data_IF_439251834829
#
_entry.id   IF_439251834829
#
_cell.length_a   1.000
_cell.length_b   1.000
_cell.length_c   1.000
_cell.angle_alpha   90.00
_cell.angle_beta   90.00
_cell.angle_gamma   90.00
#
_symmetry.space_group_name_H-M   'P 1'
#
loop_
_entity.id
_entity.type
_entity.pdbx_description
1 polymer ?
#
# COMPACT_ATOMS: atom_id res chain seq x y z
N UNK A 1 12.45 -16.34 -7.56
CA UNK A 1 12.31 -15.53 -6.74
C UNK A 1 11.10 -15.31 -5.97
N UNK A 2 11.48 -15.00 -5.08
CA UNK A 2 10.59 -14.00 -3.40
C UNK A 2 9.66 -13.27 -4.44
N UNK A 3 8.31 -12.81 -3.32
CA UNK A 3 7.57 -11.99 -3.98
C UNK A 3 7.65 -10.59 -3.59
N UNK A 4 8.63 -10.07 -2.74
CA UNK A 4 9.19 -8.99 -2.42
C UNK A 4 10.08 -8.71 -3.97
N UNK A 5 11.02 -9.73 -4.20
CA UNK A 5 11.94 -9.31 -5.62
C UNK A 5 10.83 -8.82 -6.83
N UNK A 6 10.03 -9.95 -6.90
CA UNK A 6 8.93 -9.99 -7.49
C UNK A 6 7.97 -8.61 -7.37
N UNK A 7 7.81 -7.87 -7.09
CA UNK A 7 7.10 -6.89 -6.35
C UNK A 7 8.11 -5.54 -7.20
N UNK A 8 9.49 -5.53 -6.85
CA UNK A 8 10.31 -4.46 -6.70
C UNK A 8 10.55 -4.64 -8.83
N UNK A 9 10.75 -5.62 -9.25
CA UNK A 9 10.61 -5.74 -10.54
C UNK A 9 9.49 -5.18 -11.29
N UNK A 10 8.39 -5.59 -11.35
CA UNK A 10 7.55 -4.89 -11.52
C UNK A 10 7.10 -3.61 -11.74
N UNK A 11 7.80 -3.17 -10.20
CA UNK A 11 7.40 -1.39 -9.70
C UNK A 11 8.52 -0.47 -10.99
N UNK A 12 9.52 -1.19 -11.21
CA UNK A 12 10.15 -0.74 -11.41
C UNK A 12 9.96 -0.40 -13.33
N UNK A 13 9.58 -1.81 -13.65
CA UNK A 13 8.78 -1.98 -14.76
C UNK A 13 7.90 -0.77 -15.41
N UNK A 14 7.07 -0.60 -14.72
CA UNK A 14 5.81 0.06 -14.72
C UNK A 14 6.49 1.57 -14.36
N UNK A 15 7.04 1.34 -14.00
CA UNK A 15 7.33 2.62 -13.52
C UNK A 15 8.22 3.82 -14.92
N UNK A 16 8.49 2.76 -15.33
CA UNK A 16 9.33 3.56 -16.59
C UNK A 16 8.55 4.31 -17.32
N UNK A 17 6.72 3.93 -17.46
CA UNK A 17 5.48 4.68 -18.46
C UNK A 17 5.11 5.05 -17.19
N UNK A 18 5.01 5.19 -16.39
CA UNK A 18 3.91 5.66 -15.41
C UNK A 18 4.53 6.10 -14.32
N UNK A 19 5.20 7.06 -14.21
CA UNK A 19 5.68 7.47 -12.58
C UNK A 19 4.95 7.08 -11.34
N UNK A 20 5.41 5.69 -10.94
CA UNK A 20 4.89 5.07 -9.77
C UNK A 20 5.47 6.11 -8.36
N UNK A 21 6.79 6.42 -8.75
CA UNK A 21 7.60 6.53 -7.54
C UNK A 21 8.44 7.53 -8.28
N UNK A 22 9.43 8.37 -7.74
CA UNK A 22 10.16 9.21 -8.13
C UNK A 22 11.55 8.52 -8.06
N UNK A 23 12.07 9.61 -9.15
CA UNK A 23 13.53 8.98 -9.18
C UNK A 23 14.48 8.93 -8.01
N UNK A 24 14.36 9.09 -7.20
CA UNK A 24 15.05 9.04 -5.75
C UNK A 24 14.47 7.55 -5.19
N UNK A 25 13.14 7.41 -5.09
CA UNK A 25 12.59 6.62 -4.70
C UNK A 25 12.97 5.45 -5.46
N UNK A 26 13.17 5.54 -6.88
CA UNK A 26 13.27 4.78 -7.76
C UNK A 26 14.82 3.64 -7.02
N UNK A 27 15.96 4.63 -7.13
CA UNK A 27 17.34 3.99 -6.73
C UNK A 27 17.31 3.65 -5.44
N UNK A 28 16.59 4.08 -4.54
CA UNK A 28 16.68 3.76 -2.90
C UNK A 28 15.54 3.06 -2.98
N UNK A 29 14.71 2.09 -3.72
CA UNK A 29 13.66 1.06 -3.64
C UNK A 29 13.88 0.25 -2.03
N UNK A 30 15.24 -0.38 -1.79
CA UNK A 30 15.21 -1.36 -0.72
C UNK A 30 15.28 -0.60 0.45
N UNK A 31 15.48 0.64 0.74
CA UNK A 31 15.36 1.52 1.88
C UNK A 31 14.26 1.75 1.91
N UNK A 32 13.53 2.09 0.96
CA UNK A 32 11.68 2.30 1.45
C UNK A 32 11.30 1.45 1.64
N UNK A 33 11.68 0.32 0.76
CA UNK A 33 10.58 -1.12 1.54
C UNK A 33 10.81 -1.22 2.75
N UNK A 34 12.33 -1.24 3.19
CA UNK A 34 12.47 -1.69 4.58
C UNK A 34 12.29 -0.83 5.52
N UNK A 35 12.20 0.62 4.87
CA UNK A 35 11.68 1.73 6.05
C UNK A 35 9.79 1.22 6.03
N UNK A 36 9.10 0.89 5.56
CA UNK A 36 7.80 0.53 5.15
C UNK A 36 7.25 -1.06 5.78
N UNK A 37 8.34 -1.24 6.09
CA UNK A 37 8.57 -3.02 6.89
C UNK A 37 8.37 -2.63 8.63
N UNK A 38 9.24 -1.44 8.56
CA UNK A 38 9.52 -0.80 10.09
C UNK A 38 8.16 -0.86 10.97
N UNK A 39 7.18 -0.28 10.23
CA UNK A 39 6.02 -0.62 11.02
C UNK A 39 5.06 -2.11 11.32
N UNK A 40 5.09 -3.16 10.69
CA UNK A 40 4.85 -4.21 11.11
C UNK A 40 4.32 -4.60 12.06
N UNK A 41 5.40 -4.71 13.13
CA UNK A 41 4.66 -4.76 14.40
C UNK A 41 3.82 -4.30 15.08
N UNK A 42 3.42 -2.77 14.81
CA UNK A 42 2.71 -1.83 15.50
C UNK A 42 1.05 -2.04 14.26
N UNK A 43 0.88 -2.90 13.43
CA UNK A 43 -0.34 -2.77 13.02
C UNK A 43 -1.33 -4.04 13.17
N UNK A 44 -2.44 -3.74 13.72
CA UNK A 44 -3.11 -4.77 13.69
C UNK A 44 -3.55 -5.83 12.81
N UNK A 45 -4.48 -6.46 12.62
CA UNK A 45 -5.11 -7.29 11.65
C UNK A 45 -5.87 -6.95 10.14
N UNK A 46 -6.52 -5.21 10.51
CA UNK A 46 -6.93 -4.80 9.51
C UNK A 46 -6.39 -3.50 9.01
N UNK A 47 -5.94 -2.88 7.88
CA UNK A 47 -5.42 -2.10 7.73
C UNK A 47 -5.76 -1.75 6.10
N UNK A 48 -5.58 -0.11 6.64
CA UNK A 48 -6.45 0.76 5.62
C UNK A 48 -5.03 1.51 4.87
N UNK A 49 -5.00 1.53 3.92
CA UNK A 49 -3.68 2.59 3.50
C UNK A 49 -4.21 3.74 2.71
N UNK A 50 -3.57 4.82 2.87
CA UNK A 50 -4.35 5.81 2.00
C UNK A 50 -3.21 6.50 1.06
N UNK A 51 -3.84 6.48 -0.16
CA UNK A 51 -2.43 6.42 -1.28
C UNK A 51 -1.36 5.76 -1.45
N UNK A 52 -1.96 4.63 -1.52
CA UNK A 52 -0.91 3.53 -1.77
C UNK A 52 0.17 3.41 -3.00
N UNK A 53 0.22 4.73 -3.84
CA UNK A 53 1.36 4.83 -5.39
C UNK A 53 1.46 3.56 -5.73
N UNK A 54 3.00 3.84 -5.47
CA UNK A 54 3.70 2.65 -5.99
C UNK A 54 3.72 1.26 -5.29
N UNK A 55 3.03 1.75 -3.95
CA UNK A 55 2.60 0.13 -3.11
C UNK A 55 3.00 0.42 -1.33
N UNK A 56 3.91 1.66 -1.74
CA UNK A 56 4.58 1.69 -0.13
C UNK A 56 3.54 2.42 0.99
N UNK A 57 3.20 1.95 1.93
CA UNK A 57 3.76 0.56 2.04
C UNK A 57 2.66 -0.31 2.12
N UNK A 58 1.66 -0.15 1.53
CA UNK A 58 0.95 -1.42 1.39
C UNK A 58 1.42 -2.63 1.09
N UNK A 59 1.48 -2.31 -0.44
CA UNK A 59 2.01 -3.81 -0.94
C UNK A 59 2.87 -4.42 -0.49
N UNK A 60 4.13 -3.64 0.15
CA UNK A 60 5.29 -4.48 0.44
C UNK A 60 4.68 -4.82 2.21
N UNK A 61 4.11 -4.70 2.94
CA UNK A 61 3.61 -4.81 4.37
C UNK A 61 2.26 -6.05 4.05
N UNK A 62 2.03 -6.06 2.59
CA UNK A 62 0.97 -7.04 2.83
C UNK A 62 1.77 -8.33 2.28
N UNK A 63 2.83 -8.43 1.60
CA UNK A 63 3.69 -9.19 1.63
C UNK A 63 4.51 -9.91 2.77
N UNK A 64 4.97 -9.11 3.98
CA UNK A 64 5.45 -9.60 5.16
C UNK A 64 4.17 -9.83 6.03
N UNK A 65 3.20 -9.91 5.84
CA UNK A 65 2.36 -9.78 6.53
C UNK A 65 0.92 -10.51 6.22
N UNK A 66 1.15 -11.47 5.19
CA UNK A 66 0.02 -12.47 5.07
C UNK A 66 -1.45 -12.77 5.47
N UNK A 67 -1.28 -12.83 6.84
CA UNK A 67 -2.39 -12.92 7.82
C UNK A 67 -3.25 -11.90 7.86
N UNK A 68 -2.61 -10.37 7.84
CA UNK A 68 -3.36 -9.16 7.56
C UNK A 68 -3.87 -9.13 6.40
N UNK A 69 -5.13 -8.14 6.51
CA UNK A 69 -5.70 -7.57 5.52
C UNK A 69 -5.62 -6.30 5.10
N UNK A 70 -5.13 -5.77 4.07
CA UNK A 70 -4.93 -4.79 3.45
C UNK A 70 -5.94 -4.05 2.77
N UNK A 71 -6.30 -2.70 2.85
CA UNK A 71 -7.25 -2.16 2.06
C UNK A 71 -6.03 -1.24 1.22
N UNK A 72 -5.92 -0.59 0.26
CA UNK A 72 -5.35 0.18 -0.70
C UNK A 72 -5.92 1.12 -1.10
N UNK A 73 -6.23 2.23 -1.51
CA UNK A 73 -7.18 3.28 -1.89
C UNK A 73 -6.05 4.46 -2.47
N UNK A 74 -6.32 4.34 -3.59
CA UNK A 74 -5.59 5.17 -4.57
C UNK A 74 -6.47 5.70 -5.56
N UNK A 75 -6.61 7.02 -5.37
CA UNK A 75 -7.19 8.26 -6.77
C UNK A 75 -7.16 8.22 -7.84
N UNK A 76 -5.69 7.74 -8.04
CA UNK A 76 -4.95 7.79 -9.55
C UNK A 76 -5.11 6.72 -9.74
N UNK A 77 -5.75 6.34 -11.60
CA UNK A 77 -6.16 5.56 -12.12
C UNK A 77 -5.37 4.23 -12.44
N UNK A 78 -3.99 5.12 -12.97
CA UNK A 78 -3.13 4.11 -13.22
C UNK A 78 -1.99 3.67 -12.58
N UNK A 79 -2.27 4.28 -11.26
CA UNK A 79 -1.65 3.61 -10.09
C UNK A 79 -2.53 2.66 -9.57
N UNK A 80 -3.29 2.54 -9.25
CA UNK A 80 -4.34 2.19 -8.63
C UNK A 80 -4.42 0.44 -9.53
N UNK A 81 -4.24 0.61 -10.79
CA UNK A 81 -4.27 -0.37 -11.90
C UNK A 81 -3.05 -0.87 -11.54
N UNK A 82 -2.40 -0.75 -11.54
CA UNK A 82 -0.67 -0.83 -11.27
C UNK A 82 -0.40 -1.68 -9.39
N UNK A 83 -1.43 -1.21 -8.58
CA UNK A 83 -1.50 -1.98 -7.34
C UNK A 83 -2.28 -3.03 -7.41
N UNK A 84 -3.83 -3.03 -8.65
CA UNK A 84 -4.28 -4.22 -8.75
C UNK A 84 -3.49 -4.94 -9.79
N UNK A 85 -3.03 -5.02 -10.50
CA UNK A 85 -2.09 -5.77 -11.59
C UNK A 85 -0.98 -6.50 -10.62
N UNK A 86 -0.32 -6.11 -9.76
CA UNK A 86 0.83 -6.58 -9.11
C UNK A 86 -0.25 -7.35 -7.68
N UNK A 87 -0.91 -7.41 -6.86
CA UNK A 87 -2.05 -7.83 -6.18
C UNK A 87 -2.67 -9.17 -6.56
N UNK A 88 -2.61 -9.41 -7.92
CA UNK A 88 -2.98 -10.25 -8.85
C UNK A 88 -1.91 -11.42 -9.35
N UNK A 89 -0.61 -10.66 -9.79
CA UNK A 89 0.15 -11.92 -9.98
C UNK A 89 1.32 -12.11 -8.83
N UNK A 90 1.61 -11.49 -7.96
CA UNK A 90 1.77 -11.78 -6.45
C UNK A 90 0.58 -13.05 -6.24
N UNK A 91 -0.43 -13.02 -6.16
CA UNK A 91 -1.15 -14.18 -5.63
C UNK A 91 -1.55 -13.42 -4.42
N UNK A 92 -1.87 -12.33 -3.72
CA UNK A 92 -1.83 -11.63 -2.73
C UNK A 92 -3.73 -11.82 -2.41
N UNK A 93 -3.96 -12.74 -1.79
CA UNK A 93 -5.27 -12.29 -1.01
C UNK A 93 -5.59 -11.94 -0.12
N UNK A 94 -4.69 -10.97 0.06
CA UNK A 94 -4.94 -10.34 1.41
C UNK A 94 -4.87 -9.11 1.18
N UNK A 95 -5.20 -8.33 -0.39
CA UNK A 95 -5.55 -7.24 -0.63
C UNK A 95 -6.64 -6.97 -1.68
N UNK A 96 -6.86 -5.46 -0.94
CA UNK A 96 -8.20 -5.30 -1.96
C UNK A 96 -7.45 -3.65 -1.81
N UNK A 97 -8.03 -3.13 -3.45
CA UNK A 97 -7.43 -2.07 -4.23
C UNK A 97 -8.86 -1.42 -4.75
N UNK A 98 -9.06 -0.45 -4.27
CA UNK A 98 -9.88 0.51 -4.35
C UNK A 98 -9.58 1.94 -5.24
N UNK A 99 -9.96 1.90 -6.09
CA UNK A 99 -9.77 3.53 -6.82
C UNK A 99 -10.32 4.31 -6.76
N UNK A 100 -10.33 5.04 -5.51
CA UNK A 100 -11.53 6.19 -5.20
C UNK A 100 -10.66 7.18 -4.16
N UNK A 101 -11.63 8.20 -4.30
CA UNK A 101 -10.91 9.12 -2.93
C UNK A 101 -11.09 8.88 -1.85
N UNK A 102 -10.62 9.32 -0.45
CA UNK A 102 -11.27 9.49 0.86
C UNK A 102 -12.77 9.27 0.79
N UNK A 103 -13.11 10.44 0.48
CA UNK A 103 -14.45 11.07 0.65
C UNK A 103 -15.81 10.31 0.08
N UNK A 104 -14.68 9.35 -0.75
CA UNK A 104 -15.92 8.18 -1.65
C UNK A 104 -16.02 7.37 -0.99
N UNK A 105 -15.43 6.73 -0.30
CA UNK A 105 -15.35 5.73 0.72
C UNK A 105 -16.67 5.47 1.99
N UNK A 106 -17.02 4.42 2.03
CA UNK A 106 -18.05 4.99 2.76
C UNK A 106 -17.54 3.23 3.83
N UNK A 107 -17.07 4.34 5.00
CA UNK A 107 -17.25 3.47 6.61
C UNK A 107 -17.41 2.72 6.82
N UNK A 108 -18.84 2.09 7.19
CA UNK A 108 -19.46 1.30 7.40
C UNK A 108 -19.33 -0.05 6.32
N UNK A 109 -18.55 0.03 5.77
CA UNK A 109 -18.06 -0.78 4.94
C UNK A 109 -16.29 -1.67 5.22
N UNK A 110 -16.04 -1.05 6.19
CA UNK A 110 -15.25 -1.18 6.51
C UNK A 110 -15.11 -1.98 8.33
N UNK A 111 -14.33 -2.74 8.46
CA UNK A 111 -13.98 -3.10 10.15
C UNK A 111 -14.08 -2.23 11.15
N UNK A 112 -14.89 -2.13 12.08
CA UNK A 112 -14.66 -1.12 13.20
C UNK A 112 -12.83 -1.04 13.37
N UNK A 113 -12.60 -2.20 13.67
CA UNK A 113 -10.55 -1.99 13.81
C UNK A 113 -10.13 -1.69 13.30
N UNK A 114 -10.36 -1.17 12.13
CA UNK A 114 -9.32 -0.68 10.97
C UNK A 114 -8.31 0.19 11.66
N UNK A 115 -7.21 -0.10 11.15
CA UNK A 115 -6.31 0.93 11.28
C UNK A 115 -5.72 1.56 10.15
N UNK A 116 -5.20 2.72 10.10
CA UNK A 116 -5.29 3.41 8.63
C UNK A 116 -4.02 4.07 8.80
N UNK A 117 -3.20 4.04 8.01
CA UNK A 117 -1.76 4.05 8.17
C UNK A 117 -2.03 5.19 6.59
N UNK A 118 -0.20 6.35 6.41
CA UNK A 118 -0.11 7.17 4.80
C UNK A 118 0.95 7.24 5.32
N UNK A 119 1.41 7.18 3.91
CA UNK A 119 3.17 7.51 3.63
C UNK A 119 2.89 8.91 3.68
N UNK A 120 3.69 10.14 4.78
CA UNK A 120 3.28 11.45 5.06
C UNK A 120 4.97 11.86 4.30
N UNK A 121 5.06 12.81 3.53
CA UNK A 121 6.01 13.82 3.24
C UNK A 121 7.04 12.77 2.91
N UNK A 122 7.34 11.88 2.13
CA UNK A 122 7.97 10.77 1.67
C UNK A 122 9.26 10.08 2.99
N UNK A 123 8.91 9.88 3.81
CA UNK A 123 9.03 9.39 5.01
C UNK A 123 8.62 8.14 5.26
N UNK A 124 8.86 8.12 6.71
CA UNK A 124 8.45 6.89 6.97
C UNK A 124 6.75 6.32 7.54
N UNK A 125 5.96 5.43 6.63
CA UNK A 125 4.35 5.02 7.74
C UNK A 125 4.08 5.76 9.17
N UNK A 126 2.80 6.76 9.13
CA UNK A 126 2.56 7.13 10.21
C UNK A 126 0.93 5.96 10.14
N UNK A 127 1.14 5.96 11.41
CA UNK A 127 -0.53 4.90 11.95
C UNK A 127 -1.19 6.26 12.48
N UNK A 128 -2.58 5.93 12.12
CA UNK A 128 -3.52 6.43 12.14
C UNK A 128 -4.72 6.14 12.86
N UNK A 129 -5.38 5.58 13.85
CA UNK A 129 -6.31 4.88 14.54
C UNK A 129 -7.38 5.84 14.35
N UNK A 130 -8.33 4.90 13.54
CA UNK A 130 -9.68 5.71 13.69
C UNK A 130 -10.69 4.44 12.91
N UNK A 131 -12.00 4.51 13.94
CA UNK A 131 -13.14 3.43 14.05
C UNK A 131 -14.23 4.19 13.59
N UNK A 132 -13.97 5.38 13.69
CA UNK A 132 -15.46 6.28 13.29
C UNK A 132 -15.68 6.94 11.88
N UNK A 133 -14.38 7.24 11.30
CA UNK A 133 -14.44 8.15 10.44
C UNK A 133 -13.16 8.23 9.70
N UNK A 134 -12.65 8.22 8.13
CA UNK A 134 -11.55 8.74 7.42
C UNK A 134 -11.45 9.79 7.65
N UNK A 135 -11.16 10.24 8.61
CA UNK A 135 -10.70 11.65 8.70
C UNK A 135 -11.88 12.72 7.84
#
# INVERSE_FOLDING_TARGET
MNQLEKYKELLLKWNKTHNLVSKSQARNLDEHIEDSLSVSDLLGPEVLDLGSGGGFPGIALAIKNPTKKFYLVESNEKKSAFLLNTSNQLELKNVKVYNKRIEELLPERFPNNLEIITRAFGSAAKTIKSSEHFL
#
